data_IF_422150454118
#
_entry.id   IF_422150454118
#
_cell.length_a   1.000
_cell.length_b   1.000
_cell.length_c   1.000
_cell.angle_alpha   90.00
_cell.angle_beta   90.00
_cell.angle_gamma   90.00
#
_symmetry.space_group_name_H-M   'P 1'
#
loop_
_entity.id
_entity.type
_entity.pdbx_description
1 polymer ?
#
# COMPACT_ATOMS: atom_id res chain seq x y z
N UNK A 1 11.31 -1.07 10.26
CA UNK A 1 10.22 -1.51 9.58
C UNK A 1 10.23 -0.17 8.66
N UNK A 2 10.23 -0.14 7.37
CA UNK A 2 10.43 0.62 6.09
C UNK A 2 9.23 0.16 5.25
N UNK A 3 8.77 1.72 4.63
CA UNK A 3 7.59 1.41 3.94
C UNK A 3 8.41 1.40 2.52
N UNK A 4 8.36 0.99 1.28
CA UNK A 4 8.70 1.45 0.20
C UNK A 4 7.70 2.29 -0.37
N UNK A 5 7.44 3.20 -1.57
CA UNK A 5 6.70 4.03 -1.78
C UNK A 5 6.74 3.52 -3.73
N UNK A 6 5.51 2.82 -3.83
CA UNK A 6 5.20 2.68 -5.50
C UNK A 6 3.77 3.53 -6.11
N UNK A 7 4.39 4.87 -6.13
CA UNK A 7 3.75 5.74 -6.95
C UNK A 7 2.79 4.89 -8.31
N UNK A 8 1.76 5.41 -8.83
CA UNK A 8 1.36 4.98 -9.99
C UNK A 8 1.14 3.45 -10.37
N UNK A 9 0.57 2.57 -8.60
CA UNK A 9 0.57 1.18 -8.72
C UNK A 9 -0.08 1.03 -7.94
N UNK A 10 -0.74 0.10 -7.88
CA UNK A 10 -2.29 -0.81 -6.61
C UNK A 10 -1.93 -2.24 -6.61
N UNK A 11 -2.01 -2.49 -5.70
CA UNK A 11 -2.02 -4.28 -5.49
C UNK A 11 -3.59 -4.69 -5.69
N UNK A 12 -4.34 -5.43 -6.26
CA UNK A 12 -5.51 -5.96 -6.71
C UNK A 12 -5.69 -7.14 -5.88
N UNK A 13 -7.16 -7.42 -5.63
CA UNK A 13 -7.93 -8.97 -4.88
C UNK A 13 -7.19 -9.34 -3.41
N UNK A 14 -6.47 -8.73 -3.23
CA UNK A 14 -5.79 -8.95 -1.50
C UNK A 14 -6.60 -7.78 -0.80
N UNK A 15 -7.36 -7.20 -1.14
CA UNK A 15 -7.65 -5.99 -0.38
C UNK A 15 -8.99 -6.20 0.94
N UNK A 16 -7.95 -6.52 1.90
CA UNK A 16 -8.73 -7.02 3.06
C UNK A 16 -9.90 -5.87 3.57
N UNK A 17 -9.60 -4.76 3.79
CA UNK A 17 -10.13 -3.50 4.44
C UNK A 17 -10.27 -2.22 3.39
N UNK A 18 -11.32 -1.58 3.07
CA UNK A 18 -11.19 0.15 2.83
C UNK A 18 -11.47 0.73 3.30
N UNK A 19 -10.70 1.74 3.59
CA UNK A 19 -10.98 2.65 4.70
C UNK A 19 -11.28 4.48 3.92
N UNK A 20 -12.36 4.79 4.06
CA UNK A 20 -12.57 6.37 3.28
C UNK A 20 -12.04 7.84 3.92
N UNK A 21 -12.09 8.63 3.24
CA UNK A 21 -12.26 9.56 3.90
C UNK A 21 -10.34 10.17 4.91
N UNK A 22 -9.69 8.94 4.40
CA UNK A 22 -8.39 9.23 5.52
C UNK A 22 -7.46 10.47 4.62
N UNK A 23 -6.83 11.62 5.19
CA UNK A 23 -6.30 12.52 5.25
C UNK A 23 -4.84 12.39 4.73
N UNK A 24 -4.40 11.25 4.90
CA UNK A 24 -3.03 11.56 4.64
C UNK A 24 -2.47 9.97 4.05
N UNK A 25 -1.89 9.43 3.14
CA UNK A 25 -0.91 8.27 3.32
C UNK A 25 0.15 7.60 4.20
N UNK A 26 0.41 8.60 5.35
CA UNK A 26 0.59 8.38 6.68
C UNK A 26 -0.12 7.79 7.74
N UNK A 27 -1.47 8.57 7.40
CA UNK A 27 -2.71 7.87 8.45
C UNK A 27 -3.45 6.46 7.67
N UNK A 28 -2.92 6.13 6.83
CA UNK A 28 -3.69 4.92 5.96
C UNK A 28 -2.38 3.56 6.32
N UNK A 29 -0.91 4.43 6.44
CA UNK A 29 0.02 3.03 6.90
C UNK A 29 -0.02 2.92 8.29
N UNK A 30 -0.49 4.54 8.99
CA UNK A 30 -0.62 4.27 10.69
C UNK A 30 -1.87 3.06 10.68
N UNK A 31 -2.74 2.78 10.14
CA UNK A 31 -3.73 1.91 9.83
C UNK A 31 -3.12 0.30 10.03
N UNK A 32 -2.19 0.77 8.88
CA UNK A 32 -1.59 -0.95 8.46
C UNK A 32 -0.55 -1.62 9.73
N UNK A 33 0.18 -0.83 10.20
CA UNK A 33 1.00 -1.42 11.56
C UNK A 33 0.16 -1.62 12.32
N UNK A 34 -0.59 -0.98 13.11
CA UNK A 34 -1.36 -1.45 13.95
C UNK A 34 -2.79 -3.00 13.53
N UNK A 35 -2.36 -3.28 12.59
CA UNK A 35 -2.91 -4.43 11.85
C UNK A 35 -2.07 -5.32 11.68
N UNK A 36 -1.89 -6.45 12.32
CA UNK A 36 -0.88 -7.58 12.52
C UNK A 36 -1.44 -8.70 10.62
N UNK A 37 -2.23 -8.20 10.12
CA UNK A 37 -2.29 -9.07 9.32
C UNK A 37 -2.24 -8.26 8.13
N UNK A 38 -1.62 -6.54 8.04
CA UNK A 38 -1.53 -6.14 7.27
C UNK A 38 0.06 -6.02 6.08
N UNK A 39 0.69 -5.97 5.57
CA UNK A 39 1.40 -6.33 5.02
C UNK A 39 2.13 -5.19 3.90
N UNK A 40 0.75 -5.07 2.85
CA UNK A 40 1.10 -3.36 2.30
C UNK A 40 -0.77 -2.90 2.12
N UNK A 41 -0.19 -1.46 1.38
CA UNK A 41 -1.76 -0.95 1.51
C UNK A 41 -1.86 0.06 -0.04
N UNK A 42 -2.92 0.33 0.00
CA UNK A 42 -2.96 1.23 -1.42
C UNK A 42 -3.73 2.61 -1.24
N UNK A 43 -2.94 3.81 -1.46
CA UNK A 43 -3.39 5.16 -0.56
C UNK A 43 -3.98 5.73 -2.19
N UNK A 44 -5.19 6.20 -2.50
CA UNK A 44 -5.42 7.12 -3.47
C UNK A 44 -5.51 8.09 -2.81
N UNK A 45 -5.21 9.32 -3.79
CA UNK A 45 -4.88 10.67 -3.24
C UNK A 45 -6.12 11.60 -3.13
N UNK A 46 -6.95 11.22 -4.81
CA UNK A 46 -7.79 12.56 -4.86
C UNK A 46 -9.43 12.11 -3.89
N UNK A 47 -9.23 10.83 -3.67
CA UNK A 47 -10.47 10.08 -2.58
C UNK A 47 -10.09 10.01 -0.99
N UNK A 48 -8.80 9.98 -0.58
CA UNK A 48 -8.33 9.80 0.24
C UNK A 48 -8.98 8.49 1.00
N UNK A 49 -9.14 7.67 0.17
CA UNK A 49 -9.43 5.74 0.32
C UNK A 49 -8.02 5.14 0.24
N UNK A 50 -8.11 4.48 1.39
CA UNK A 50 -6.75 3.70 1.81
C UNK A 50 -7.37 2.21 1.80
N UNK A 51 -6.70 1.53 1.53
CA UNK A 51 -7.12 -0.04 0.75
C UNK A 51 -5.97 -1.25 1.50
N UNK A 52 -6.32 -1.62 2.32
CA UNK A 52 -5.18 -2.51 3.21
C UNK A 52 -5.32 -4.15 3.09
N UNK A 53 -3.76 -4.36 2.83
CA UNK A 53 -3.85 -5.58 1.81
C UNK A 53 -3.11 -6.72 3.01
N UNK A 54 -3.57 -8.10 2.87
CA UNK A 54 -3.02 -9.16 3.44
C UNK A 54 -1.99 -9.80 2.44
N UNK A 55 -0.74 -9.21 1.37
CA UNK A 55 -0.04 -9.78 1.20
C UNK A 55 0.84 -8.55 0.57
N UNK A 56 2.14 -8.57 0.01
CA UNK A 56 3.30 -7.82 -0.89
C UNK A 56 2.91 -8.30 -2.24
N UNK A 57 3.48 -7.02 -3.24
CA UNK A 57 3.24 -7.46 -4.41
C UNK A 57 4.61 -8.82 -5.04
N UNK A 58 5.59 -8.79 -3.89
CA UNK A 58 6.48 -10.22 -4.14
C UNK A 58 6.16 -11.27 -4.17
N UNK A 59 4.98 -11.80 -3.40
CA UNK A 59 3.93 -12.85 -3.07
C UNK A 59 3.25 -12.84 -4.42
N UNK A 60 2.89 -11.68 -5.13
CA UNK A 60 1.65 -12.03 -5.58
C UNK A 60 1.89 -10.62 -6.88
N UNK A 61 2.77 -10.48 -8.06
CA UNK A 61 3.25 -9.11 -8.44
C UNK A 61 2.54 -9.56 -9.71
N UNK A 62 1.65 -10.67 -9.98
CA UNK A 62 0.96 -10.35 -11.10
C UNK A 62 -0.67 -9.38 -10.64
N UNK A 63 -0.90 -9.60 -9.30
CA UNK A 63 -1.81 -8.67 -9.04
C UNK A 63 -1.55 -7.01 -8.84
N UNK A 64 -1.01 -6.71 -9.11
CA UNK A 64 0.23 -5.41 -9.01
C UNK A 64 -0.36 -4.68 -10.02
N UNK A 65 -1.22 -3.47 -10.51
CA UNK A 65 -1.43 -2.86 -11.58
C UNK A 65 -1.48 -1.91 -11.51
N UNK A 66 -1.26 -0.94 -12.63
CA UNK A 66 -0.85 0.47 -12.68
C UNK A 66 -1.92 1.17 -12.34
N UNK A 67 -2.48 2.37 -11.57
CA UNK A 67 -3.33 3.51 -11.15
C UNK A 67 -2.56 4.73 -11.59
N UNK A 68 -3.82 5.76 -11.99
CA UNK A 68 -3.37 7.29 -11.78
C UNK A 68 -3.32 8.26 -11.18
N UNK A 69 -3.56 7.26 -10.00
CA UNK A 69 -3.71 8.45 -8.43
C UNK A 69 -3.56 7.93 -7.37
N UNK A 70 -2.80 6.19 -7.31
CA UNK A 70 -2.55 5.81 -6.17
C UNK A 70 -1.44 5.85 -5.92
N UNK A 71 -1.03 4.99 -4.73
CA UNK A 71 0.17 5.03 -3.98
C UNK A 71 0.17 3.49 -3.30
N UNK A 72 0.74 2.37 -3.92
CA UNK A 72 1.44 1.57 -3.51
C UNK A 72 2.45 1.63 -2.40
N UNK A 73 1.85 1.06 -1.04
CA UNK A 73 2.99 1.05 -0.10
C UNK A 73 3.25 -0.37 0.84
N UNK A 74 4.37 -0.86 0.39
CA UNK A 74 4.97 -2.06 1.41
C UNK A 74 6.06 -2.82 2.01
N UNK A 75 5.95 -3.37 2.98
CA UNK A 75 6.66 -3.93 3.80
C UNK A 75 7.98 -4.34 3.40
N UNK A 76 9.41 -3.73 3.67
CA UNK A 76 10.41 -3.68 2.93
C UNK A 76 11.67 -4.19 4.21
N UNK A 77 12.89 -4.31 3.89
CA UNK A 77 13.97 -4.65 5.02
C UNK A 77 14.87 -3.48 3.88
N UNK A 78 15.26 -2.08 5.11
CA UNK A 78 15.56 -0.85 4.13
C UNK A 78 16.79 -0.99 3.07
N UNK A 79 17.34 -2.20 2.04
CA UNK A 79 18.33 -2.57 1.61
C UNK A 79 17.20 -2.71 -0.28
N UNK A 80 15.94 -2.74 0.41
CA UNK A 80 15.75 -3.07 -1.21
C UNK A 80 14.67 -1.73 -1.87
N UNK A 81 14.32 -0.63 -0.98
CA UNK A 81 14.13 0.89 -1.36
C UNK A 81 15.03 1.13 -2.22
N UNK A 82 15.53 0.52 -3.43
CA UNK A 82 16.12 1.04 -4.31
C UNK A 82 15.41 2.11 -5.12
N UNK A 83 14.79 3.62 -4.98
CA UNK A 83 15.53 4.63 -5.13
C UNK A 83 16.31 4.87 -6.71
N UNK A 84 15.16 5.57 -7.65
CA UNK A 84 15.88 5.95 -8.68
C UNK A 84 17.53 6.32 -8.67
#
# INVERSE_FOLDING_TARGET
MVFCKMPGHRLTNHIQTTVINVTSSTRCLQRCVNNQSCYSVNYQVSTGVCEINDVTDLEYGGDLVTGSDVIEFEHFTSRECSAE
#
